data_IF_690278187962
#
_entry.id   IF_690278187962
#
_cell.length_a   1.000
_cell.length_b   1.000
_cell.length_c   1.000
_cell.angle_alpha   90.00
_cell.angle_beta   90.00
_cell.angle_gamma   90.00
#
_symmetry.space_group_name_H-M   'P 1'
#
loop_
_entity.id
_entity.type
_entity.pdbx_description
1 polymer ?
#
# COMPACT_ATOMS: atom_id res chain seq x y z
N UNK A 1 -19.77 8.99 -28.41
CA UNK A 1 -21.30 9.27 -26.55
C UNK A 1 -20.07 8.96 -25.36
N UNK A 2 -20.03 10.22 -25.05
CA UNK A 2 -19.99 9.66 -23.52
C UNK A 2 -20.35 8.47 -22.41
N UNK A 3 -19.21 8.09 -22.16
CA UNK A 3 -20.19 6.68 -21.14
C UNK A 3 -20.95 7.27 -20.22
N UNK A 4 -20.88 8.12 -19.87
CA UNK A 4 -22.02 8.95 -18.77
C UNK A 4 -23.45 8.46 -19.66
N UNK A 5 -23.60 9.61 -21.00
CA UNK A 5 -24.77 8.99 -21.80
C UNK A 5 -24.76 7.59 -22.03
N UNK A 6 -23.99 7.00 -22.15
CA UNK A 6 -24.74 5.42 -22.45
C UNK A 6 -25.02 4.78 -20.93
N UNK A 7 -24.61 5.15 -20.03
CA UNK A 7 -25.19 4.64 -18.52
C UNK A 7 -26.60 5.18 -18.45
N UNK A 8 -26.66 6.53 -18.95
CA UNK A 8 -28.28 7.37 -18.62
C UNK A 8 -29.13 7.08 -19.58
N UNK A 9 -28.84 6.49 -20.65
CA UNK A 9 -29.74 5.60 -21.72
C UNK A 9 -29.60 4.58 -21.08
N UNK A 10 -29.29 3.31 -20.79
CA UNK A 10 -29.22 2.27 -20.19
C UNK A 10 -30.24 2.30 -19.58
N UNK A 11 -30.08 3.42 -18.31
CA UNK A 11 -30.34 2.42 -16.80
C UNK A 11 -31.67 3.93 -16.34
N UNK A 12 -32.04 4.54 -17.49
CA UNK A 12 -32.95 5.72 -17.32
C UNK A 12 -32.49 6.85 -16.14
N UNK A 13 -30.84 7.01 -16.47
CA UNK A 13 -30.90 8.06 -15.52
C UNK A 13 -30.48 9.65 -16.30
N UNK A 14 -30.42 10.74 -15.85
CA UNK A 14 -29.81 11.93 -16.40
C UNK A 14 -28.64 11.85 -16.00
N UNK A 15 -28.00 13.14 -17.04
CA UNK A 15 -26.31 12.86 -17.01
C UNK A 15 -26.15 13.84 -15.62
N UNK A 16 -26.98 14.61 -15.16
CA UNK A 16 -26.45 15.43 -13.93
C UNK A 16 -26.15 14.62 -12.77
N UNK A 17 -27.34 13.77 -12.22
CA UNK A 17 -27.11 12.40 -11.67
C UNK A 17 -26.03 11.72 -11.90
N UNK A 18 -25.59 11.29 -12.69
CA UNK A 18 -24.58 10.25 -13.12
C UNK A 18 -23.19 10.69 -13.42
N UNK A 19 -22.93 12.52 -13.45
CA UNK A 19 -21.73 13.13 -12.71
C UNK A 19 -21.41 13.64 -11.61
N UNK A 20 -22.40 13.92 -10.68
CA UNK A 20 -22.46 13.59 -9.53
C UNK A 20 -22.10 12.35 -9.03
N UNK A 21 -22.42 11.18 -8.66
CA UNK A 21 -22.12 9.93 -9.32
C UNK A 21 -20.75 9.65 -9.48
N UNK A 22 -20.22 9.94 -10.62
CA UNK A 22 -18.96 10.30 -11.44
C UNK A 22 -17.87 10.32 -10.17
N UNK A 23 -18.31 12.01 -10.08
CA UNK A 23 -17.00 12.66 -8.60
C UNK A 23 -16.95 11.88 -7.11
N UNK A 24 -18.26 11.73 -6.92
CA UNK A 24 -17.63 10.79 -5.62
C UNK A 24 -16.92 9.26 -5.50
N UNK A 25 -17.10 9.04 -6.70
CA UNK A 25 -16.23 7.96 -7.12
C UNK A 25 -14.77 7.97 -7.56
N UNK A 26 -14.91 9.17 -8.19
CA UNK A 26 -13.58 9.68 -8.67
C UNK A 26 -12.72 9.95 -7.07
N UNK A 27 -13.43 10.80 -6.16
CA UNK A 27 -12.80 10.90 -4.78
C UNK A 27 -12.52 9.54 -3.66
N UNK A 28 -13.79 8.70 -3.96
CA UNK A 28 -13.42 7.36 -3.41
C UNK A 28 -12.50 6.43 -3.81
N UNK A 29 -11.56 6.58 -5.06
CA UNK A 29 -10.44 6.10 -6.05
C UNK A 29 -9.06 6.76 -5.64
N UNK A 30 -8.79 8.07 -5.53
CA UNK A 30 -7.73 8.64 -5.48
C UNK A 30 -7.67 8.66 -3.72
N UNK A 31 -8.58 8.73 -3.09
CA UNK A 31 -8.24 9.08 -1.80
C UNK A 31 -7.05 8.01 -1.38
N UNK A 32 -6.27 8.35 -0.03
CA UNK A 32 -5.03 7.19 0.43
C UNK A 32 -6.32 6.92 1.25
N UNK A 33 -6.33 5.20 0.98
CA UNK A 33 -6.68 4.63 2.36
C UNK A 33 -6.11 4.36 3.11
N UNK A 34 -6.16 4.97 4.87
CA UNK A 34 -5.51 5.15 5.80
C UNK A 34 -6.21 3.69 6.35
N UNK A 35 -5.88 2.35 6.01
CA UNK A 35 -6.48 1.48 6.86
C UNK A 35 -5.28 1.22 8.18
N UNK A 36 -6.26 1.51 9.31
CA UNK A 36 -5.77 0.75 10.45
C UNK A 36 -5.98 -0.79 10.29
N UNK A 37 -4.82 -1.00 10.65
CA UNK A 37 -4.92 -2.99 10.48
C UNK A 37 -4.20 -3.59 11.83
N UNK A 38 -4.60 -3.14 12.47
CA UNK A 38 -4.28 -3.40 14.27
C UNK A 38 -3.85 -4.80 14.23
N UNK A 39 -4.70 -5.88 14.02
CA UNK A 39 -4.31 -7.59 13.55
C UNK A 39 -2.65 -7.07 13.10
N UNK A 40 -2.33 -6.50 12.40
CA UNK A 40 -0.92 -6.81 11.46
C UNK A 40 0.35 -6.01 12.59
N UNK A 41 0.39 -5.79 13.97
CA UNK A 41 1.00 -4.73 14.11
C UNK A 41 1.94 -6.22 14.57
N UNK A 42 1.61 -7.35 15.54
CA UNK A 42 2.65 -8.48 15.54
C UNK A 42 3.48 -8.48 14.79
N UNK A 43 2.53 -9.30 13.58
CA UNK A 43 3.16 -9.89 12.30
C UNK A 43 4.54 -8.85 12.34
N UNK A 44 3.99 -7.28 11.64
CA UNK A 44 5.17 -6.73 10.78
C UNK A 44 6.10 -6.33 12.30
N UNK A 45 5.87 -6.34 13.58
CA UNK A 45 6.93 -6.23 14.66
C UNK A 45 7.87 -7.47 14.31
N UNK A 46 7.26 -9.04 14.29
CA UNK A 46 7.99 -10.22 13.94
C UNK A 46 8.91 -10.48 12.55
N UNK A 47 8.24 -9.39 11.72
CA UNK A 47 8.71 -9.31 10.05
C UNK A 47 10.13 -8.46 10.33
N UNK A 48 9.55 -7.61 11.05
CA UNK A 48 11.02 -6.81 11.75
C UNK A 48 11.77 -6.71 12.40
N UNK A 49 11.40 -7.34 13.25
CA UNK A 49 12.59 -8.26 14.25
C UNK A 49 13.59 -9.10 12.99
N UNK A 50 13.02 -9.67 12.09
CA UNK A 50 13.64 -11.22 11.20
C UNK A 50 14.77 -10.16 10.59
N UNK A 51 14.16 -8.48 9.81
CA UNK A 51 14.61 -8.31 8.51
C UNK A 51 15.79 -7.43 9.50
N UNK A 52 15.47 -6.71 10.42
CA UNK A 52 16.43 -6.43 11.39
C UNK A 52 18.06 -7.19 11.98
N UNK A 53 17.44 -8.50 12.15
CA UNK A 53 17.83 -9.64 12.29
C UNK A 53 19.33 -9.75 10.87
N UNK A 54 19.04 -9.83 10.24
CA UNK A 54 19.33 -9.89 8.75
C UNK A 54 20.28 -8.94 8.55
N UNK A 55 19.81 -7.93 8.41
CA UNK A 55 20.56 -6.44 8.49
C UNK A 55 21.84 -6.49 9.37
N UNK A 56 21.63 -6.52 10.75
CA UNK A 56 22.61 -6.94 11.53
C UNK A 56 23.66 -8.30 11.33
N UNK A 57 23.39 -8.88 10.51
CA UNK A 57 24.10 -10.23 10.15
C UNK A 57 25.21 -10.01 8.89
N UNK A 58 24.30 -9.08 8.08
CA UNK A 58 25.18 -8.35 6.87
C UNK A 58 25.90 -7.43 7.51
N UNK A 59 25.90 -6.54 7.87
CA UNK A 59 26.84 -5.82 9.14
C UNK A 59 28.10 -6.24 9.63
N UNK A 60 27.60 -7.15 10.53
CA UNK A 60 29.13 -8.30 10.98
C UNK A 60 29.87 -8.97 9.93
N UNK A 61 29.37 -8.91 8.75
CA UNK A 61 30.10 -9.67 7.55
C UNK A 61 30.72 -8.47 7.36
N UNK A 62 29.91 -7.20 7.52
CA UNK A 62 31.01 -6.27 6.55
C UNK A 62 32.52 -5.92 7.49
N UNK A 63 31.65 -6.08 8.25
CA UNK A 63 32.79 -5.47 9.65
C UNK A 63 33.46 -6.16 9.60
N UNK A 64 33.67 -7.69 9.86
CA UNK A 64 34.68 -9.10 9.33
C UNK A 64 35.61 -8.04 8.10
N UNK A 65 34.53 -7.99 6.97
CA UNK A 65 35.93 -8.03 5.86
C UNK A 65 36.58 -6.81 6.04
N UNK A 66 36.21 -5.38 6.76
CA UNK A 66 36.31 -3.95 6.25
C UNK A 66 37.69 -4.28 7.42
N UNK A 67 37.59 -5.17 8.63
CA UNK A 67 38.82 -5.49 9.71
C UNK A 67 40.12 -5.99 8.67
N UNK A 68 39.33 -6.56 8.15
CA UNK A 68 40.97 -7.93 6.86
C UNK A 68 41.23 -6.47 6.06
N UNK A 69 40.34 -5.80 5.34
CA UNK A 69 40.83 -4.51 4.60
C UNK A 69 41.83 -3.60 5.26
N UNK A 70 41.51 -3.18 6.58
CA UNK A 70 42.11 -2.23 7.38
C UNK A 70 43.55 -2.87 7.74
N UNK A 71 43.66 -3.99 8.45
CA UNK A 71 44.79 -5.17 8.05
C UNK A 71 45.89 -4.21 6.82
N UNK A 72 45.74 -4.67 5.41
CA UNK A 72 46.62 -4.39 4.86
C UNK A 72 46.82 -3.09 4.37
N UNK A 73 45.48 -1.94 4.60
CA UNK A 73 46.19 -0.52 5.16
C UNK A 73 46.53 -0.59 5.34
N UNK A 74 46.77 -0.55 6.83
CA UNK A 74 48.03 -0.70 7.94
C UNK A 74 49.67 -0.89 7.44
N UNK A 75 49.83 -1.87 6.62
CA UNK A 75 51.08 -2.79 5.89
C UNK A 75 51.26 -1.39 4.98
N UNK A 76 50.66 -1.03 4.23
CA UNK A 76 50.64 0.02 3.18
C UNK A 76 51.69 1.66 3.52
N UNK A 77 52.26 1.83 3.01
CA UNK A 77 53.28 3.10 2.84
C UNK A 77 52.50 4.44 1.98
N UNK A 78 52.39 5.61 2.15
CA UNK A 78 51.91 6.02 1.31
C UNK A 78 52.92 7.70 1.11
N UNK A 79 53.66 7.52 -0.10
CA UNK A 79 54.57 9.14 -0.24
C UNK A 79 53.52 10.20 -0.40
N UNK A 80 53.91 11.24 0.62
CA UNK A 80 53.84 12.66 0.47
C UNK A 80 54.33 13.14 -0.82
N UNK A 81 53.45 13.29 -2.34
CA UNK A 81 53.53 14.21 -3.10
C UNK A 81 54.30 15.44 -3.22
N UNK A 82 53.19 16.18 -1.93
CA UNK A 82 53.43 17.36 -1.82
C UNK A 82 54.24 17.99 -1.01
N UNK A 83 54.96 17.11 -0.64
CA UNK A 83 55.87 17.09 0.64
C UNK A 83 57.00 18.47 0.72
N UNK A 84 57.07 19.03 -0.79
CA UNK A 84 58.02 20.32 -1.25
C UNK A 84 57.21 21.71 -1.04
N UNK A 85 55.89 21.22 -0.74
CA UNK A 85 55.09 22.85 -0.84
C UNK A 85 54.50 22.84 0.94
N UNK A 86 55.01 21.94 1.57
CA UNK A 86 54.48 21.92 2.74
C UNK A 86 53.07 21.54 3.39
N UNK A 87 52.29 20.97 2.01
CA UNK A 87 51.29 20.46 2.27
C UNK A 87 51.11 19.33 2.80
N UNK A 88 49.98 18.76 3.66
CA UNK A 88 49.46 17.71 4.54
C UNK A 88 49.55 16.61 3.44
N UNK A 89 49.84 15.25 3.78
CA UNK A 89 49.71 13.90 2.70
C UNK A 89 47.86 14.12 2.36
N UNK A 90 47.90 13.72 1.16
CA UNK A 90 46.14 13.79 0.97
C UNK A 90 45.85 11.87 1.17
N UNK A 91 46.44 11.35 1.15
CA UNK A 91 46.35 10.15 1.81
C UNK A 91 45.85 9.96 3.46
N UNK A 92 46.76 10.51 4.11
CA UNK A 92 45.84 10.55 5.59
C UNK A 92 44.88 11.54 5.69
N UNK A 93 44.10 12.54 4.50
CA UNK A 93 42.43 12.69 4.89
C UNK A 93 41.61 11.23 4.31
N UNK A 94 41.96 10.50 3.07
CA UNK A 94 41.46 9.33 2.62
C UNK A 94 41.45 7.97 4.33
N UNK A 95 42.21 8.06 4.51
CA UNK A 95 42.31 7.08 6.06
C UNK A 95 41.83 7.40 6.82
N UNK A 96 41.45 8.73 7.15
CA UNK A 96 40.72 9.75 8.22
C UNK A 96 38.88 9.27 7.61
N UNK A 97 38.85 8.99 6.45
CA UNK A 97 37.32 9.06 6.39
C UNK A 97 36.77 7.86 5.62
N UNK A 98 38.08 7.04 5.87
CA UNK A 98 37.98 5.18 6.10
C UNK A 98 37.78 5.04 7.53
N UNK A 99 38.29 5.38 8.31
CA UNK A 99 38.15 5.30 10.09
C UNK A 99 36.72 5.63 10.20
N UNK A 100 36.38 6.89 9.47
CA UNK A 100 34.83 7.64 10.30
C UNK A 100 33.80 6.58 9.61
N UNK A 101 34.19 6.06 8.58
CA UNK A 101 33.17 5.10 8.03
C UNK A 101 33.03 3.85 8.11
N UNK A 102 33.99 3.15 8.94
CA UNK A 102 34.14 2.10 10.26
C UNK A 102 33.44 1.92 10.79
N UNK A 103 33.80 2.96 11.78
CA UNK A 103 32.94 3.56 13.22
C UNK A 103 31.37 3.78 12.53
N UNK A 104 31.31 4.56 11.61
CA UNK A 104 29.50 4.67 11.49
C UNK A 104 28.70 3.38 11.18
N UNK A 105 29.33 2.01 10.65
CA UNK A 105 28.76 1.15 10.31
C UNK A 105 28.86 0.04 11.82
N UNK A 106 29.88 0.49 12.83
CA UNK A 106 29.42 -0.12 13.83
C UNK A 106 28.50 0.47 15.10
N UNK A 107 28.30 1.72 15.01
CA UNK A 107 27.12 2.68 15.64
C UNK A 107 25.81 2.37 14.97
N UNK A 108 25.74 2.01 13.51
CA UNK A 108 24.47 1.71 13.31
C UNK A 108 24.17 0.30 13.19
N UNK A 109 25.23 -0.58 13.31
CA UNK A 109 24.86 -2.24 13.74
C UNK A 109 24.23 -2.18 15.17
N UNK A 110 24.99 -1.52 16.19
CA UNK A 110 24.11 -1.19 17.58
C UNK A 110 23.65 -0.43 17.73
N UNK A 111 23.00 0.55 17.20
CA UNK A 111 21.49 1.11 17.03
C UNK A 111 20.48 -0.05 16.68
N UNK A 112 20.97 -1.20 15.74
CA UNK A 112 19.72 -2.16 15.23
C UNK A 112 19.72 -2.79 16.16
N UNK A 113 20.55 -3.17 16.76
CA UNK A 113 20.61 -4.15 18.03
C UNK A 113 19.87 -3.61 19.10
N UNK A 114 19.82 -2.29 19.54
CA UNK A 114 18.86 -1.65 20.21
C UNK A 114 17.70 -2.10 20.29
N UNK A 115 17.67 -1.34 18.70
CA UNK A 115 16.40 -1.15 18.79
C UNK A 115 15.47 -2.51 18.46
N UNK A 116 16.05 -3.81 18.05
CA UNK A 116 15.51 -5.00 17.88
C UNK A 116 15.45 -5.48 19.51
N UNK A 117 16.36 -5.11 20.31
CA UNK A 117 15.63 -5.77 21.98
C UNK A 117 14.70 -4.65 22.94
N UNK A 118 14.56 -3.70 22.33
CA UNK A 118 13.65 -2.27 22.69
C UNK A 118 12.37 -2.71 22.08
N UNK A 119 11.87 -3.66 21.07
CA UNK A 119 10.79 -3.78 20.19
C UNK A 119 10.51 -2.12 19.37
N UNK A 120 11.54 -1.73 19.19
CA UNK A 120 11.40 -0.40 18.17
C UNK A 120 11.32 -0.65 16.74
N UNK A 121 11.24 -1.65 16.38
CA UNK A 121 11.39 -2.06 14.73
C UNK A 121 10.14 -2.68 14.08
N UNK A 122 9.07 -1.82 13.33
CA UNK A 122 8.37 -2.33 12.91
C UNK A 122 8.74 -2.53 11.08
N UNK A 123 8.27 -3.24 10.41
CA UNK A 123 8.12 -3.79 9.16
C UNK A 123 7.58 -2.60 8.23
N UNK A 124 7.69 -1.60 7.66
CA UNK A 124 6.94 -0.78 6.97
C UNK A 124 6.62 -0.99 5.77
N UNK A 125 5.98 -2.11 5.70
CA UNK A 125 5.15 -2.69 4.39
C UNK A 125 4.06 -1.84 4.01
N UNK A 126 3.22 -1.44 3.11
CA UNK A 126 2.19 -0.76 2.28
C UNK A 126 1.16 -1.81 3.11
N UNK A 127 -0.20 -1.40 3.31
CA UNK A 127 -1.29 -1.95 3.97
C UNK A 127 -1.42 -3.33 2.86
N UNK A 128 -2.22 -4.04 3.55
CA UNK A 128 -2.53 -5.51 2.67
C UNK A 128 -3.42 -5.21 1.31
N UNK A 129 -2.65 -5.31 0.41
CA UNK A 129 -3.05 -5.21 -0.98
C UNK A 129 -4.70 -5.44 -1.36
N UNK A 130 -4.56 -6.60 -0.71
CA UNK A 130 -5.78 -7.60 -0.83
C UNK A 130 -7.27 -6.61 -0.27
N UNK A 131 -6.88 -5.90 1.10
CA UNK A 131 -7.97 -5.42 2.34
C UNK A 131 -7.98 -4.25 1.36
N UNK A 132 -6.79 -3.75 0.94
CA UNK A 132 -7.13 -2.44 0.35
C UNK A 132 -7.90 -2.13 -0.61
N UNK A 133 -7.98 -3.57 -1.90
CA UNK A 133 -8.62 -3.71 -3.01
C UNK A 133 -9.82 -3.84 -2.04
N UNK A 134 -10.41 -4.87 -1.36
CA UNK A 134 -11.81 -5.18 -0.89
C UNK A 134 -12.13 -4.26 -0.42
N UNK A 135 -11.57 -3.38 0.20
CA UNK A 135 -12.37 -2.08 1.29
C UNK A 135 -12.78 -0.75 0.08
N UNK A 136 -11.57 -0.80 -1.38
CA UNK A 136 -12.35 0.08 -2.24
C UNK A 136 -13.48 -0.64 -2.99
N UNK A 137 -13.55 -1.67 -3.40
CA UNK A 137 -14.43 -2.27 -4.09
C UNK A 137 -15.88 -1.93 -2.93
N UNK A 138 -16.14 -2.15 -1.79
CA UNK A 138 -16.82 -2.04 -0.71
C UNK A 138 -17.15 -0.82 -1.00
N UNK A 139 -16.30 0.75 -0.73
CA UNK A 139 -16.90 1.92 -1.26
C UNK A 139 -17.76 2.01 -2.20
N UNK A 140 -17.26 1.84 -3.41
CA UNK A 140 -17.77 1.84 -4.43
C UNK A 140 -18.98 1.31 -4.66
N UNK A 141 -19.04 0.38 -4.15
CA UNK A 141 -20.29 -0.66 -4.32
C UNK A 141 -21.38 0.47 -3.20
N UNK A 142 -21.25 0.65 -1.86
CA UNK A 142 -21.58 1.43 -0.80
C UNK A 142 -22.12 3.16 -1.55
N UNK A 143 -21.36 3.48 -2.58
CA UNK A 143 -21.37 5.05 -3.00
C UNK A 143 -22.24 4.73 -3.70
N UNK A 144 -22.79 3.65 -4.77
CA UNK A 144 -23.40 3.33 -5.68
C UNK A 144 -24.81 3.00 -5.19
N UNK A 145 -24.89 2.21 -3.94
CA UNK A 145 -26.28 1.82 -3.63
C UNK A 145 -26.53 2.74 -2.73
N UNK A 146 -26.10 4.03 -2.12
CA UNK A 146 -26.08 5.21 -1.49
C UNK A 146 -27.57 5.89 -2.76
N UNK A 147 -26.69 6.28 -3.81
CA UNK A 147 -26.74 6.53 -4.96
C UNK A 147 -28.30 6.17 -5.34
N UNK A 148 -28.23 5.06 -5.48
CA UNK A 148 -29.41 4.05 -5.63
C UNK A 148 -30.77 4.30 -4.65
N UNK A 149 -30.52 4.51 -3.81
CA UNK A 149 -31.15 4.62 -2.66
C UNK A 149 -31.81 6.34 -2.72
N UNK A 150 -31.05 7.41 -2.51
CA UNK A 150 -31.30 8.47 -3.19
C UNK A 150 -32.65 9.14 -4.00
N UNK A 151 -32.71 8.26 -4.68
CA UNK A 151 -33.69 7.79 -6.40
C UNK A 151 -34.75 7.39 -5.56
N UNK A 152 -34.99 6.88 -4.25
CA UNK A 152 -35.95 5.99 -4.10
C UNK A 152 -36.44 4.42 -4.94
N UNK A 153 -35.18 4.17 -4.92
CA UNK A 153 -35.39 2.92 -5.97
C UNK A 153 -34.51 1.68 -5.25
N UNK A 154 -35.80 0.34 -4.86
CA UNK A 154 -35.73 -0.20 -4.03
C UNK A 154 -33.91 -0.88 -4.57
N UNK A 155 -33.43 -0.80 -3.15
CA UNK A 155 -32.44 -2.49 -3.20
C UNK A 155 -32.48 -4.14 -2.77
N UNK A 156 -33.22 -4.15 -4.43
CA UNK A 156 -33.29 -5.43 -4.40
C UNK A 156 -32.16 -5.93 -5.46
N UNK A 157 -32.36 -7.40 -5.30
CA UNK A 157 -31.61 -8.49 -6.71
C UNK A 157 -32.55 -8.92 -6.96
N UNK A 158 -32.65 -10.15 -8.41
CA UNK A 158 -33.22 -10.97 -8.45
C UNK A 158 -32.15 -12.35 -8.65
N UNK A 159 -33.00 -13.50 -9.25
CA UNK A 159 -32.64 -14.89 -9.22
C UNK A 159 -32.97 -15.53 -10.55
N UNK A 160 -31.47 -15.73 -11.20
CA UNK A 160 -32.56 -16.77 -12.29
C UNK A 160 -33.02 -18.04 -12.06
N UNK A 161 -34.22 -18.29 -12.17
CA UNK A 161 -34.48 -19.46 -11.66
C UNK A 161 -33.31 -20.68 -12.46
N UNK A 162 -32.95 -20.87 -13.40
CA UNK A 162 -32.20 -21.92 -14.14
C UNK A 162 -30.41 -21.55 -14.04
N UNK A 163 -30.24 -20.66 -13.88
CA UNK A 163 -28.29 -20.49 -13.92
C UNK A 163 -28.26 -20.34 -11.97
N UNK A 164 -29.39 -20.02 -11.23
CA UNK A 164 -29.08 -19.56 -10.32
C UNK A 164 -28.27 -18.43 -9.81
N UNK A 165 -27.62 -17.36 -11.32
CA UNK A 165 -26.91 -16.49 -11.25
C UNK A 165 -27.96 -15.18 -10.23
N UNK A 166 -27.21 -14.26 -9.40
CA UNK A 166 -27.60 -13.24 -9.02
C UNK A 166 -27.73 -11.95 -9.88
N UNK A 167 -28.75 -11.11 -10.08
CA UNK A 167 -28.51 -10.20 -11.13
C UNK A 167 -29.66 -8.60 -10.48
N UNK A 168 -30.64 -8.68 -11.52
CA UNK A 168 -31.50 -7.35 -11.53
C UNK A 168 -31.10 -5.87 -11.56
N UNK A 169 -31.29 -4.97 -11.99
CA UNK A 169 -31.23 -3.63 -12.25
C UNK A 169 -30.35 -2.84 -11.32
N UNK A 170 -30.32 -2.94 -10.24
CA UNK A 170 -29.28 -2.63 -9.64
C UNK A 170 -27.73 -3.25 -9.57
N UNK A 171 -28.01 -4.70 -9.79
CA UNK A 171 -26.64 -5.24 -9.94
C UNK A 171 -25.79 -4.86 -11.29
N UNK A 172 -26.85 -4.92 -12.77
CA UNK A 172 -26.74 -4.49 -13.90
C UNK A 172 -26.17 -3.19 -13.63
N UNK A 173 -26.57 -2.15 -13.26
CA UNK A 173 -26.24 -0.89 -13.10
C UNK A 173 -24.77 -0.48 -12.05
N UNK A 174 -24.63 -1.40 -11.19
CA UNK A 174 -23.09 -1.57 -10.78
C UNK A 174 -22.12 -1.87 -11.02
N UNK A 175 -22.43 -3.28 -12.18
CA UNK A 175 -21.70 -4.10 -13.02
C UNK A 175 -21.03 -2.92 -14.53
N UNK A 176 -22.08 -2.48 -14.93
CA UNK A 176 -21.80 -1.21 -15.60
C UNK A 176 -21.37 -0.11 -15.67
N UNK A 177 -21.31 0.79 -14.03
CA UNK A 177 -20.67 1.27 -13.41
C UNK A 177 -18.98 0.71 -13.49
N UNK A 178 -18.65 -0.35 -13.12
CA UNK A 178 -17.27 -0.94 -12.06
C UNK A 178 -16.79 -1.24 -13.83
N UNK A 179 -17.27 -1.87 -14.94
CA UNK A 179 -16.83 -1.88 -16.03
C UNK A 179 -16.08 -0.65 -16.95
N UNK A 180 -17.16 0.59 -16.71
CA UNK A 180 -16.15 1.82 -16.88
C UNK A 180 -15.25 1.94 -15.84
N UNK A 181 -14.66 1.70 -14.77
CA UNK A 181 -14.09 1.86 -14.16
C UNK A 181 -12.65 1.37 -13.82
N UNK A 182 -12.65 0.11 -14.92
CA UNK A 182 -11.61 -1.02 -14.36
C UNK A 182 -11.21 -1.61 -16.12
N UNK A 183 -9.40 -1.39 -15.87
CA UNK A 183 -8.99 -2.12 -17.13
C UNK A 183 -8.19 -2.88 -17.23
N UNK A 184 -8.66 -4.36 -17.57
CA UNK A 184 -9.78 -4.01 -18.07
C UNK A 184 -10.76 -4.49 -17.74
N UNK A 185 -12.09 -4.00 -18.45
CA UNK A 185 -13.40 -3.80 -18.01
C UNK A 185 -13.89 -5.49 -17.30
N UNK A 186 -13.91 -5.15 -15.75
CA UNK A 186 -14.38 -6.41 -15.00
C UNK A 186 -15.51 -6.68 -14.50
N UNK A 187 -16.04 -7.62 -13.90
CA UNK A 187 -17.48 -7.52 -13.42
C UNK A 187 -17.45 -8.05 -11.83
N UNK A 188 -18.23 -7.77 -11.04
CA UNK A 188 -18.12 -7.91 -9.82
C UNK A 188 -19.36 -9.44 -9.83
N UNK A 189 -19.26 -10.76 -9.09
CA UNK A 189 -20.07 -11.44 -8.90
C UNK A 189 -21.28 -11.16 -8.01
N UNK A 190 -22.40 -11.76 -8.65
CA UNK A 190 -23.72 -11.40 -8.02
C UNK A 190 -23.98 -11.60 -6.58
N UNK A 191 -23.62 -12.73 -6.34
CA UNK A 191 -23.12 -13.78 -4.74
C UNK A 191 -22.22 -12.41 -4.20
N UNK A 192 -21.13 -11.69 -4.46
CA UNK A 192 -20.37 -11.07 -3.55
C UNK A 192 -21.29 -9.38 -3.80
N UNK A 193 -22.02 -9.21 -4.51
CA UNK A 193 -22.71 -7.92 -4.43
C UNK A 193 -23.77 -8.40 -3.23
N UNK A 194 -24.48 -9.29 -3.58
CA UNK A 194 -25.60 -9.58 -2.68
C UNK A 194 -25.20 -9.72 -1.70
N UNK A 195 -23.69 -9.95 -0.70
CA UNK A 195 -22.90 -9.79 0.22
C UNK A 195 -22.66 -8.42 0.68
N UNK A 196 -22.25 -7.58 -0.46
CA UNK A 196 -22.69 -6.32 0.21
C UNK A 196 -23.36 -5.28 0.34
N UNK A 197 -24.37 -5.68 -0.23
CA UNK A 197 -25.75 -5.25 -0.26
C UNK A 197 -26.11 -5.67 1.01
N UNK A 198 -26.05 -6.78 1.21
CA UNK A 198 -26.87 -7.16 3.09
C UNK A 198 -25.61 -6.26 3.82
N UNK A 199 -24.53 -6.23 3.83
CA UNK A 199 -23.94 -5.38 4.43
C UNK A 199 -24.44 -3.96 4.77
N UNK A 200 -24.56 -3.31 3.62
CA UNK A 200 -24.93 -1.84 3.62
C UNK A 200 -26.36 -1.50 4.19
N UNK A 201 -27.28 -2.84 4.29
CA UNK A 201 -28.48 -2.78 4.72
C UNK A 201 -28.60 -2.66 5.97
N UNK A 202 -27.95 -3.59 6.65
CA UNK A 202 -27.51 -3.78 8.15
C UNK A 202 -27.10 -2.26 8.32
N UNK A 203 -26.09 -1.95 7.81
CA UNK A 203 -25.55 -0.55 8.11
C UNK A 203 -26.23 0.55 8.55
N UNK A 204 -27.60 0.43 7.21
CA UNK A 204 -28.48 1.65 7.36
C UNK A 204 -29.68 1.00 8.62
N UNK A 205 -29.75 0.40 9.29
CA UNK A 205 -30.53 -0.43 10.51
C UNK A 205 -29.56 0.11 11.32
N UNK A 206 -28.35 0.33 11.36
CA UNK A 206 -27.80 0.39 12.60
C UNK A 206 -27.54 1.67 13.32
N UNK A 207 -27.52 2.39 12.20
CA UNK A 207 -27.28 4.27 11.85
C UNK A 207 -28.85 4.43 12.37
N UNK A 208 -30.28 3.74 12.24
CA UNK A 208 -31.57 4.64 12.53
C UNK A 208 -31.81 4.67 14.04
#
# INVERSE_FOLDING_TARGET
>A
MDQIQRLGAAHGFKDGPLLELSRKLTVAQSDPLNLSQPELVAPKKDRGARVAQRAINNLRRAEEAIAKAQQVINELRFSNPFAHTGMPNPAEYHLATFREGVEAISDFRQYLENMKRNDGISYGDEPDRRKARDLRKEIVCWTIFTFWTERSLPLKFTTDPISSERGGDLFDFVNAIVECMTEPPTRISGETLKLDLKRYQDFCQSVR
#
